data_IF_671142503436
#
_entry.id   IF_671142503436
#
_cell.length_a   1.000
_cell.length_b   1.000
_cell.length_c   1.000
_cell.angle_alpha   90.00
_cell.angle_beta   90.00
_cell.angle_gamma   90.00
#
_symmetry.space_group_name_H-M   'P 1'
#
loop_
_entity.id
_entity.type
_entity.pdbx_description
1 polymer ?
#
# COMPACT_ATOMS: atom_id res chain seq x y z
N UNK A 1 -48.20 -7.19 97.18
CA UNK A 1 -47.75 -6.14 96.28
C UNK A 1 -46.95 -6.68 94.90
N UNK A 2 -47.30 -6.34 93.67
CA UNK A 2 -46.57 -6.86 92.35
C UNK A 2 -46.17 -7.89 92.21
N UNK A 3 -46.60 -8.86 91.39
CA UNK A 3 -45.69 -9.87 90.42
C UNK A 3 -45.80 -9.36 89.34
N UNK A 4 -44.26 -9.87 89.18
CA UNK A 4 -43.33 -9.59 87.53
C UNK A 4 -44.37 -10.44 87.01
N UNK A 5 -44.77 -9.55 85.76
CA UNK A 5 -45.04 -10.42 84.34
C UNK A 5 -43.80 -10.29 83.01
N UNK A 6 -43.62 -11.52 83.41
CA UNK A 6 -42.45 -12.16 81.86
C UNK A 6 -42.92 -11.70 80.70
N UNK A 7 -42.18 -11.24 80.04
CA UNK A 7 -42.92 -10.57 78.66
C UNK A 7 -42.37 -11.41 77.73
N UNK A 8 -42.83 -12.97 77.50
CA UNK A 8 -42.07 -13.62 76.48
C UNK A 8 -42.42 -13.15 74.86
N UNK A 9 -41.37 -12.69 74.32
CA UNK A 9 -41.51 -12.75 72.94
C UNK A 9 -41.66 -13.81 72.21
N UNK A 10 -43.16 -14.31 71.49
CA UNK A 10 -43.72 -15.48 70.70
C UNK A 10 -43.28 -14.97 69.38
N UNK A 11 -41.56 -15.40 69.02
CA UNK A 11 -41.36 -15.60 67.43
C UNK A 11 -42.42 -16.04 66.52
N UNK A 12 -43.16 -15.31 65.93
CA UNK A 12 -44.04 -15.73 64.64
C UNK A 12 -43.32 -16.43 63.68
N UNK A 13 -43.71 -17.94 63.79
CA UNK A 13 -43.29 -18.01 62.62
C UNK A 13 -44.02 -18.36 60.84
N UNK A 14 -44.05 -17.54 60.26
CA UNK A 14 -44.02 -17.02 59.18
C UNK A 14 -43.86 -15.73 58.43
N UNK A 15 -42.89 -16.69 57.75
CA UNK A 15 -42.06 -16.03 56.76
C UNK A 15 -40.74 -16.19 56.17
N UNK A 16 -40.18 -17.55 56.58
CA UNK A 16 -39.21 -18.00 55.90
C UNK A 16 -39.82 -18.76 54.75
N UNK A 17 -40.71 -19.74 54.16
CA UNK A 17 -40.82 -20.49 53.15
C UNK A 17 -41.51 -19.77 51.80
N UNK A 18 -42.25 -18.04 52.39
CA UNK A 18 -42.64 -17.20 51.63
C UNK A 18 -41.31 -16.60 51.33
N UNK A 19 -40.64 -15.70 52.50
CA UNK A 19 -39.36 -15.47 51.64
C UNK A 19 -38.86 -15.97 50.41
N UNK A 20 -38.36 -17.26 51.01
CA UNK A 20 -37.82 -17.79 49.94
C UNK A 20 -38.12 -18.49 48.49
N UNK A 21 -40.19 -18.79 48.59
CA UNK A 21 -40.49 -18.04 47.51
C UNK A 21 -40.65 -17.18 46.81
N UNK A 22 -40.31 -16.03 47.28
CA UNK A 22 -40.94 -15.01 46.52
C UNK A 22 -39.56 -14.54 46.13
N UNK A 23 -38.46 -14.82 46.82
CA UNK A 23 -36.98 -14.68 46.21
C UNK A 23 -36.07 -15.72 44.93
N UNK A 24 -37.09 -16.75 44.84
CA UNK A 24 -37.15 -18.03 43.94
C UNK A 24 -37.85 -17.65 42.80
N UNK A 25 -38.72 -16.58 42.43
CA UNK A 25 -39.31 -16.71 41.88
C UNK A 25 -38.82 -14.77 41.09
N UNK A 26 -38.57 -14.54 41.98
CA UNK A 26 -37.96 -12.65 41.32
C UNK A 26 -36.51 -13.18 40.65
N UNK A 27 -35.79 -14.30 41.32
CA UNK A 27 -34.80 -14.91 41.08
C UNK A 27 -35.10 -15.29 38.97
N UNK A 28 -35.99 -15.98 39.65
CA UNK A 28 -36.25 -16.83 38.06
C UNK A 28 -36.74 -15.64 37.08
N UNK A 29 -37.17 -14.67 37.63
CA UNK A 29 -38.15 -13.30 36.75
C UNK A 29 -36.64 -12.33 36.03
N UNK A 30 -35.61 -11.97 36.99
CA UNK A 30 -34.47 -11.22 36.40
C UNK A 30 -33.63 -12.26 35.59
N UNK A 31 -33.37 -13.34 35.71
CA UNK A 31 -32.91 -14.14 35.09
C UNK A 31 -33.40 -14.66 33.49
N UNK A 32 -34.57 -14.63 33.25
CA UNK A 32 -35.51 -14.04 32.13
C UNK A 32 -35.74 -12.77 31.63
N UNK A 33 -35.82 -11.64 32.37
CA UNK A 33 -35.16 -10.47 31.93
C UNK A 33 -34.31 -10.27 31.61
N UNK A 34 -32.61 -10.74 31.82
CA UNK A 34 -31.44 -10.62 31.42
C UNK A 34 -30.78 -11.74 30.20
N UNK A 35 -31.79 -12.58 30.07
CA UNK A 35 -31.72 -13.14 29.08
C UNK A 35 -32.71 -13.38 27.67
N UNK A 36 -33.66 -12.02 28.15
CA UNK A 36 -34.53 -12.04 27.17
C UNK A 36 -34.10 -11.35 25.69
N UNK A 37 -33.52 -10.35 25.84
CA UNK A 37 -32.58 -9.91 24.93
C UNK A 37 -31.82 -10.48 23.66
N UNK A 38 -31.18 -11.30 23.93
CA UNK A 38 -30.39 -12.32 23.81
C UNK A 38 -31.27 -13.46 22.79
N UNK A 39 -32.31 -13.84 23.24
CA UNK A 39 -33.42 -14.62 22.94
C UNK A 39 -34.12 -13.71 21.52
N UNK A 40 -34.37 -12.97 22.34
CA UNK A 40 -34.71 -11.50 20.81
C UNK A 40 -34.19 -11.78 19.36
N UNK A 41 -32.89 -11.08 20.05
CA UNK A 41 -31.84 -11.05 19.21
C UNK A 41 -31.55 -12.29 17.82
N UNK A 42 -31.48 -13.82 18.84
CA UNK A 42 -31.05 -14.52 18.28
C UNK A 42 -32.56 -15.27 17.20
N UNK A 43 -34.00 -15.20 17.95
CA UNK A 43 -34.68 -15.17 16.96
C UNK A 43 -34.88 -14.49 15.74
N UNK A 44 -34.51 -13.32 16.13
CA UNK A 44 -34.79 -12.41 15.04
C UNK A 44 -33.40 -12.64 14.18
N UNK A 45 -32.36 -13.23 14.51
CA UNK A 45 -31.31 -13.19 13.44
C UNK A 45 -32.18 -14.96 12.50
N UNK A 46 -32.22 -15.42 13.14
CA UNK A 46 -32.79 -16.84 12.99
C UNK A 46 -33.83 -16.83 11.72
N UNK A 47 -34.75 -15.59 12.00
CA UNK A 47 -36.23 -15.35 11.00
C UNK A 47 -35.35 -14.72 10.21
N UNK A 48 -34.62 -13.70 10.13
CA UNK A 48 -33.69 -13.22 9.10
C UNK A 48 -33.07 -14.11 8.00
N UNK A 49 -32.13 -15.06 8.63
CA UNK A 49 -32.05 -16.27 7.68
C UNK A 49 -33.08 -17.30 6.96
N UNK A 50 -34.06 -17.17 7.39
CA UNK A 50 -35.10 -18.32 6.96
C UNK A 50 -35.60 -17.60 6.01
N UNK A 51 -35.86 -16.15 6.31
CA UNK A 51 -36.21 -14.97 5.14
C UNK A 51 -35.62 -14.85 3.62
N UNK A 52 -34.14 -14.65 3.95
CA UNK A 52 -33.17 -14.23 3.05
C UNK A 52 -33.38 -15.56 2.23
N UNK A 53 -33.11 -16.95 3.41
CA UNK A 53 -33.21 -18.31 2.28
C UNK A 53 -34.46 -18.52 1.29
N UNK A 54 -35.48 -17.74 1.58
CA UNK A 54 -36.71 -18.55 0.35
C UNK A 54 -36.92 -18.05 -0.91
N UNK A 55 -37.26 -18.97 -1.48
CA UNK A 55 -37.16 -19.41 -3.56
C UNK A 55 -37.80 -18.04 -3.51
N UNK A 56 -39.03 -17.24 -2.86
CA UNK A 56 -39.67 -16.23 -3.45
C UNK A 56 -38.54 -14.91 -2.91
N UNK A 57 -38.30 -14.72 -2.09
CA UNK A 57 -37.29 -14.21 -1.61
C UNK A 57 -36.14 -13.55 -2.72
N UNK A 58 -35.28 -15.14 -3.29
CA UNK A 58 -34.08 -14.82 -4.00
C UNK A 58 -34.58 -14.66 -5.31
N UNK A 59 -35.60 -14.77 -5.65
CA UNK A 59 -36.11 -14.80 -7.08
C UNK A 59 -35.95 -13.31 -7.13
N UNK A 60 -36.69 -12.60 -5.92
CA UNK A 60 -36.81 -11.17 -6.11
C UNK A 60 -35.57 -9.99 -5.79
N UNK A 61 -35.01 -10.87 -4.48
CA UNK A 61 -34.15 -9.66 -4.67
C UNK A 61 -32.68 -10.48 -4.37
N UNK A 62 -32.33 -11.58 -5.53
CA UNK A 62 -30.90 -12.57 -5.48
C UNK A 62 -30.79 -13.07 -3.81
N UNK A 63 -29.58 -13.52 -3.95
CA UNK A 63 -28.50 -13.57 -2.56
C UNK A 63 -26.98 -13.34 -2.72
N UNK A 64 -26.60 -13.58 -1.57
CA UNK A 64 -25.24 -13.41 -1.14
C UNK A 64 -24.53 -14.50 -0.49
N UNK A 65 -23.70 -14.89 -1.10
CA UNK A 65 -22.74 -15.66 -0.32
C UNK A 65 -21.35 -15.61 -0.36
N UNK A 66 -20.50 -15.93 0.99
CA UNK A 66 -19.26 -16.05 1.04
C UNK A 66 -18.15 -16.81 0.42
N UNK A 67 -17.44 -16.42 -0.36
CA UNK A 67 -16.23 -17.43 -0.89
C UNK A 67 -15.53 -17.69 -0.18
N UNK A 68 -15.46 -18.91 0.21
CA UNK A 68 -14.05 -19.28 1.44
C UNK A 68 -12.87 -19.31 0.43
N UNK A 69 -12.20 -18.47 0.57
CA UNK A 69 -10.55 -18.28 0.23
C UNK A 69 -9.63 -18.82 1.57
N UNK A 70 -8.81 -19.48 0.65
CA UNK A 70 -7.84 -20.94 1.60
C UNK A 70 -6.98 -19.52 2.27
N UNK A 71 -6.24 -19.32 3.34
CA UNK A 71 -5.34 -18.05 4.12
C UNK A 71 -4.32 -18.04 3.42
N UNK A 72 -3.87 -18.96 2.47
CA UNK A 72 -2.81 -18.76 2.02
C UNK A 72 -2.86 -17.84 0.72
N UNK A 73 -4.22 -17.75 -0.06
CA UNK A 73 -4.12 -16.53 -0.80
C UNK A 73 -5.31 -15.44 -0.44
N UNK A 74 -5.22 -15.29 0.33
CA UNK A 74 -6.25 -13.58 1.01
C UNK A 74 -4.99 -12.61 0.70
N UNK A 75 -5.91 -11.86 0.39
CA UNK A 75 -4.73 -10.67 0.19
C UNK A 75 -5.93 -8.92 0.31
N UNK A 76 -5.48 -8.08 0.47
CA UNK A 76 -6.45 -6.68 -0.06
C UNK A 76 -6.55 -6.87 -1.15
N UNK A 77 -7.82 -7.30 -1.59
CA UNK A 77 -7.82 -7.10 -2.97
C UNK A 77 -8.26 -5.57 -3.62
N UNK A 78 -7.74 -4.70 -3.89
CA UNK A 78 -7.52 -3.59 -4.29
C UNK A 78 -8.20 -3.57 -5.89
N UNK A 79 -8.12 -4.19 -7.20
CA UNK A 79 -7.85 -4.18 -8.56
C UNK A 79 -8.61 -5.90 -8.62
N UNK A 80 -9.64 -5.69 -9.62
CA UNK A 80 -10.17 -6.79 -9.82
C UNK A 80 -10.45 -6.77 -11.52
N UNK A 81 -10.00 -7.94 -12.34
CA UNK A 81 -10.84 -7.81 -13.73
C UNK A 81 -10.92 -9.28 -14.06
N UNK A 82 -12.05 -9.67 -14.81
CA UNK A 82 -12.68 -10.55 -15.16
C UNK A 82 -12.03 -10.86 -16.80
N UNK A 83 -11.14 -12.10 -16.82
CA UNK A 83 -10.46 -11.91 -18.67
C UNK A 83 -11.03 -12.86 -18.66
N UNK A 84 -10.96 -13.03 -20.28
CA UNK A 84 -11.52 -13.13 -21.20
C UNK A 84 -11.52 -15.28 -21.08
N UNK A 85 -10.59 -15.16 -20.28
CA UNK A 85 -10.78 -16.93 -19.98
C UNK A 85 -11.56 -17.00 -18.46
N UNK A 86 -12.55 -16.28 -17.99
CA UNK A 86 -13.36 -16.42 -17.30
C UNK A 86 -12.85 -16.56 -16.05
N UNK A 87 -11.97 -16.29 -15.96
CA UNK A 87 -11.05 -16.15 -14.29
C UNK A 87 -11.05 -15.08 -14.07
N UNK A 88 -11.12 -14.30 -13.06
CA UNK A 88 -10.74 -13.18 -12.01
C UNK A 88 -9.20 -12.82 -11.82
N UNK A 89 -8.85 -11.99 -12.29
CA UNK A 89 -7.24 -11.44 -12.02
C UNK A 89 -7.55 -10.51 -10.90
N UNK A 90 -7.28 -10.71 -9.33
CA UNK A 90 -7.23 -9.88 -8.28
C UNK A 90 -5.78 -9.31 -8.32
N UNK A 91 -5.60 -8.26 -8.15
CA UNK A 91 -3.94 -7.23 -7.77
C UNK A 91 -4.79 -6.78 -7.17
N UNK A 92 -3.21 -6.75 -6.20
CA UNK A 92 -3.35 -6.01 -4.72
C UNK A 92 -2.24 -5.10 -4.72
N UNK A 93 -0.73 -5.73 -5.38
CA UNK A 93 0.24 -5.29 -5.20
C UNK A 93 0.85 -5.42 -3.72
N UNK A 94 1.51 -4.23 -2.79
CA UNK A 94 1.57 -4.69 -1.67
C UNK A 94 0.16 -4.73 -0.77
N UNK A 95 -1.19 -4.20 -1.45
CA UNK A 95 -2.51 -4.37 -0.78
C UNK A 95 -2.82 -2.91 0.51
N UNK A 96 -1.89 -1.78 0.03
CA UNK A 96 -2.05 -0.77 1.08
C UNK A 96 -1.54 -0.95 2.53
N UNK A 97 -0.42 -2.23 2.69
CA UNK A 97 0.54 -2.64 3.40
C UNK A 97 1.61 -2.60 3.81
N UNK A 98 2.40 -1.38 4.65
CA UNK A 98 3.74 -0.88 4.12
C UNK A 98 4.42 -1.93 4.75
N UNK A 99 4.08 -3.10 6.00
CA UNK A 99 4.97 -4.04 5.74
C UNK A 99 5.46 -5.12 4.40
N UNK A 100 4.55 -5.03 3.59
CA UNK A 100 4.34 -5.89 2.46
C UNK A 100 5.02 -4.82 1.30
N UNK A 101 4.91 -3.64 0.97
CA UNK A 101 6.05 -2.91 0.48
C UNK A 101 7.28 -2.51 0.69
N UNK A 102 7.62 -2.88 2.27
CA UNK A 102 9.30 -2.69 2.40
C UNK A 102 9.74 -4.20 2.24
N UNK A 103 9.31 -5.13 1.95
CA UNK A 103 9.93 -6.61 2.01
C UNK A 103 9.83 -6.91 0.78
N UNK A 104 9.08 -5.76 -0.32
CA UNK A 104 8.78 -5.98 -1.61
C UNK A 104 8.18 -6.85 -2.17
N UNK A 105 6.95 -7.50 -1.49
CA UNK A 105 5.81 -8.76 -1.54
C UNK A 105 4.95 -8.23 -2.26
N UNK A 106 4.54 -8.55 -2.97
CA UNK A 106 3.29 -8.01 -4.07
C UNK A 106 2.69 -9.43 -4.40
N UNK A 107 1.23 -8.86 -4.26
CA UNK A 107 0.36 -10.04 -4.39
C UNK A 107 -0.58 -9.99 -5.74
N UNK A 108 -0.80 -10.92 -6.45
CA UNK A 108 -1.81 -11.05 -7.31
C UNK A 108 -2.34 -12.39 -7.56
N UNK A 109 -3.81 -12.53 -7.32
CA UNK A 109 -4.54 -13.66 -7.24
C UNK A 109 -5.24 -13.98 -8.42
N UNK A 110 -5.34 -14.92 -8.95
CA UNK A 110 -6.18 -15.42 -9.82
C UNK A 110 -7.18 -16.53 -9.48
N UNK A 111 -8.46 -16.13 -9.62
CA UNK A 111 -9.51 -16.93 -9.33
C UNK A 111 -10.31 -17.78 -10.21
N UNK A 112 -10.25 -19.16 -10.65
CA UNK A 112 -11.45 -19.85 -10.92
C UNK A 112 -12.84 -19.36 -10.35
N UNK A 113 -13.73 -19.16 -10.94
CA UNK A 113 -15.55 -18.94 -10.02
C UNK A 113 -16.19 -20.51 -10.50
N UNK A 114 -15.56 -21.18 -11.64
CA UNK A 114 -16.43 -22.24 -11.55
C UNK A 114 -15.91 -23.44 -10.91
N UNK A 115 -14.19 -23.79 -11.20
CA UNK A 115 -13.98 -24.74 -10.60
C UNK A 115 -13.45 -24.32 -9.14
N UNK A 116 -14.05 -22.96 -8.15
CA UNK A 116 -13.43 -22.47 -6.81
C UNK A 116 -11.99 -22.60 -6.54
N UNK A 117 -11.16 -22.13 -7.60
CA UNK A 117 -9.59 -22.43 -7.40
C UNK A 117 -9.33 -21.26 -7.43
N UNK A 118 -8.05 -20.97 -6.66
CA UNK A 118 -7.05 -19.78 -6.33
C UNK A 118 -5.20 -20.34 -6.87
N UNK A 119 -5.06 -19.69 -7.40
CA UNK A 119 -3.30 -19.13 -8.21
C UNK A 119 -2.41 -18.09 -7.32
N UNK A 120 -1.17 -17.94 -6.73
CA UNK A 120 -1.10 -16.73 -6.79
C UNK A 120 -0.06 -16.44 -8.40
N UNK A 121 0.37 -15.29 -8.46
CA UNK A 121 0.88 -14.82 -9.73
C UNK A 121 2.03 -14.15 -9.22
N UNK A 122 3.20 -14.52 -9.72
CA UNK A 122 4.26 -13.22 -9.48
C UNK A 122 4.24 -11.88 -10.10
N UNK A 123 4.19 -10.97 -9.04
CA UNK A 123 3.46 -9.78 -9.26
C UNK A 123 5.41 -8.93 -9.13
N UNK A 124 5.59 -8.45 -10.53
CA UNK A 124 6.81 -7.71 -10.25
C UNK A 124 6.98 -6.32 -9.71
N UNK A 125 6.09 -5.63 -9.71
CA UNK A 125 5.99 -4.38 -9.04
C UNK A 125 4.74 -4.29 -8.29
N UNK A 126 4.83 -3.03 -7.19
CA UNK A 126 3.54 -2.49 -6.58
C UNK A 126 2.70 -1.91 -6.99
N UNK A 127 1.31 -2.92 -7.82
CA UNK A 127 0.70 -2.52 -8.73
C UNK A 127 -0.94 -1.94 -7.59
N UNK A 128 -0.71 -1.67 -6.63
CA UNK A 128 -1.84 -1.17 -5.28
C UNK A 128 -2.09 -0.18 -6.03
N UNK A 129 -1.28 1.23 -6.57
CA UNK A 129 -2.12 2.47 -7.27
C UNK A 129 -1.67 2.49 -8.62
N UNK A 130 -2.22 1.01 -9.60
CA UNK A 130 -2.05 1.09 -11.02
C UNK A 130 -3.41 1.35 -11.54
N UNK A 131 -3.19 1.79 -12.93
CA UNK A 131 -4.43 1.94 -13.80
C UNK A 131 -4.20 0.43 -14.59
N UNK A 132 -5.58 -0.12 -14.92
CA UNK A 132 -5.43 -0.79 -16.22
C UNK A 132 -6.99 -1.01 -16.77
N UNK A 133 -6.49 -2.01 -17.93
CA UNK A 133 -7.55 -2.09 -19.61
C UNK A 133 -7.58 -2.41 -20.02
N UNK A 134 -8.57 -3.97 -20.67
CA UNK A 134 -8.70 -4.58 -21.39
C UNK A 134 -7.47 -4.09 -22.62
N UNK A 135 -6.63 -4.85 -23.34
CA UNK A 135 -6.37 -4.58 -24.85
C UNK A 135 -7.63 -5.53 -25.54
N UNK A 136 -7.12 -5.31 -26.68
CA UNK A 136 -8.25 -5.64 -28.32
C UNK A 136 -7.72 -7.77 -28.30
N UNK A 137 -6.56 -8.09 -27.70
CA UNK A 137 -6.09 -9.36 -27.82
C UNK A 137 -6.43 -9.99 -26.89
N UNK A 138 -6.89 -9.20 -25.59
CA UNK A 138 -7.63 -9.86 -24.68
C UNK A 138 -6.67 -9.91 -23.01
N UNK A 139 -5.12 -9.33 -23.51
CA UNK A 139 -4.31 -9.01 -22.62
C UNK A 139 -5.08 -8.05 -21.53
N UNK A 140 -4.37 -7.71 -20.63
CA UNK A 140 -4.64 -6.73 -19.78
C UNK A 140 -3.42 -5.86 -19.21
N UNK A 141 -3.41 -4.68 -20.38
CA UNK A 141 -2.71 -3.28 -19.55
C UNK A 141 -2.43 -3.43 -18.11
N UNK A 142 -1.62 -3.24 -17.67
CA UNK A 142 -1.60 -2.77 -16.17
C UNK A 142 -0.37 -1.51 -15.82
N UNK A 143 -0.48 -0.32 -15.56
CA UNK A 143 0.55 0.52 -15.92
C UNK A 143 0.55 1.28 -14.43
N UNK A 144 1.50 1.91 -14.10
CA UNK A 144 1.99 2.64 -12.67
C UNK A 144 1.73 1.52 -11.62
N UNK A 145 1.37 2.54 -10.18
CA UNK A 145 1.89 1.39 -9.43
C UNK A 145 1.78 2.72 -8.40
N UNK A 146 2.72 2.31 -7.03
CA UNK A 146 3.50 3.23 -5.87
C UNK A 146 4.70 3.02 -5.85
N UNK A 147 5.24 4.31 -5.59
CA UNK A 147 6.67 4.07 -5.02
C UNK A 147 6.89 4.52 -3.51
N UNK A 148 6.21 4.82 -3.08
CA UNK A 148 6.05 4.81 -1.92
C UNK A 148 4.31 4.96 -0.87
N UNK A 149 5.15 4.53 0.47
CA UNK A 149 3.09 4.44 1.13
C UNK A 149 4.14 5.55 2.17
N UNK A 150 2.87 6.63 2.05
CA UNK A 150 2.30 7.66 3.37
C UNK A 150 1.75 6.97 4.24
N UNK A 151 1.70 6.98 5.56
CA UNK A 151 1.11 6.37 6.30
C UNK A 151 0.16 7.19 6.70
N UNK A 152 -1.14 7.68 6.52
CA UNK A 152 -2.49 8.41 6.66
C UNK A 152 -2.51 8.97 8.31
N UNK A 153 -1.90 8.33 9.35
CA UNK A 153 -2.04 8.10 10.17
C UNK A 153 -0.67 8.53 11.20
N UNK A 154 -0.47 9.86 11.38
CA UNK A 154 0.92 9.80 11.92
C UNK A 154 1.84 11.28 11.48
N UNK A 155 2.76 11.54 12.42
CA UNK A 155 3.52 12.32 11.44
C UNK A 155 4.96 11.48 10.56
N UNK A 156 4.62 12.53 9.53
CA UNK A 156 6.07 11.57 8.40
C UNK A 156 7.43 11.66 9.38
N UNK A 157 7.69 10.81 9.67
CA UNK A 157 9.42 10.92 10.58
C UNK A 157 10.31 11.60 9.45
N UNK A 158 10.66 10.84 8.17
CA UNK A 158 11.53 11.21 7.16
C UNK A 158 11.30 12.04 6.12
N UNK A 159 11.81 12.97 6.00
CA UNK A 159 11.43 13.88 5.16
C UNK A 159 11.48 13.39 3.51
N UNK A 160 10.93 13.20 2.94
CA UNK A 160 10.48 12.75 1.29
C UNK A 160 10.42 13.81 0.11
N UNK A 161 10.57 13.12 -0.94
CA UNK A 161 10.80 14.22 -2.21
C UNK A 161 10.65 13.61 -3.51
N UNK A 162 10.60 14.12 -4.69
CA UNK A 162 10.97 13.95 -5.66
C UNK A 162 12.67 14.11 -6.14
N UNK A 163 13.31 13.44 -6.72
CA UNK A 163 14.59 13.79 -7.08
C UNK A 163 14.79 13.27 -8.43
N UNK A 164 14.89 14.64 -9.73
CA UNK A 164 15.72 14.42 -10.62
C UNK A 164 16.76 14.02 -10.92
N UNK A 165 17.57 12.74 -11.31
CA UNK A 165 18.67 12.37 -11.47
C UNK A 165 19.46 12.75 -13.23
N UNK A 166 20.51 13.83 -12.85
CA UNK A 166 20.87 13.60 -14.63
C UNK A 166 22.32 12.96 -14.67
N UNK A 167 22.28 12.83 -16.20
CA UNK A 167 23.48 12.32 -16.30
C UNK A 167 23.78 12.95 -17.63
N UNK A 168 24.94 13.55 -17.94
CA UNK A 168 25.66 14.32 -18.87
C UNK A 168 26.96 13.42 -19.30
N UNK A 169 27.12 12.32 -18.94
CA UNK A 169 27.64 11.11 -19.94
C UNK A 169 26.92 10.98 -21.16
N UNK A 170 27.70 11.23 -22.43
CA UNK A 170 26.60 11.13 -23.39
C UNK A 170 27.67 9.55 -24.10
N UNK A 171 28.12 8.59 -23.31
CA UNK A 171 28.66 7.16 -24.00
C UNK A 171 27.97 6.44 -23.43
N UNK A 172 27.14 6.77 -22.12
CA UNK A 172 26.81 5.25 -21.42
C UNK A 172 25.53 6.07 -20.18
N UNK A 173 24.24 4.84 -20.44
CA UNK A 173 23.48 5.15 -19.15
C UNK A 173 23.91 5.38 -17.70
N UNK A 174 23.70 5.63 -17.07
CA UNK A 174 23.59 5.12 -15.71
C UNK A 174 22.59 4.31 -14.79
N UNK A 175 22.77 3.09 -14.17
CA UNK A 175 21.76 2.16 -13.59
C UNK A 175 21.82 2.36 -12.17
N UNK A 176 20.93 3.07 -11.39
CA UNK A 176 21.17 3.51 -9.93
C UNK A 176 19.89 1.83 -9.45
N UNK A 177 20.67 1.79 -8.25
CA UNK A 177 19.87 0.60 -7.18
C UNK A 177 18.66 1.14 -6.54
N UNK A 178 17.94 0.38 -6.34
CA UNK A 178 16.98 1.10 -4.84
C UNK A 178 17.99 0.94 -3.72
N UNK A 179 17.82 2.01 -2.69
CA UNK A 179 18.97 2.59 -1.61
C UNK A 179 20.17 2.64 -1.96
N UNK A 180 20.49 3.66 -3.14
CA UNK A 180 21.14 4.19 -3.35
C UNK A 180 20.88 5.65 -2.64
N UNK A 181 22.27 6.10 -2.05
CA UNK A 181 22.40 7.57 -1.38
C UNK A 181 22.35 8.69 -2.38
N UNK A 182 22.01 9.67 -1.89
CA UNK A 182 22.29 11.09 -2.28
C UNK A 182 22.54 11.67 -0.89
N UNK A 183 23.58 12.74 -0.94
CA UNK A 183 23.93 13.82 -0.17
C UNK A 183 23.73 14.95 -0.59
N UNK A 184 22.90 16.18 0.21
CA UNK A 184 23.23 17.20 0.09
C UNK A 184 24.29 18.07 0.21
N UNK A 185 23.86 18.95 -0.31
CA UNK A 185 25.17 20.53 0.22
C UNK A 185 25.39 20.51 1.98
N UNK A 186 24.15 20.10 2.26
CA UNK A 186 24.29 20.28 3.92
C UNK A 186 24.67 18.89 4.88
N UNK A 187 25.01 18.19 3.45
CA UNK A 187 25.53 16.89 4.45
C UNK A 187 24.06 15.43 4.91
N UNK A 188 23.00 16.25 4.64
CA UNK A 188 21.95 15.34 4.69
C UNK A 188 21.98 14.64 3.20
N UNK A 189 21.81 12.84 4.14
CA UNK A 189 21.57 11.76 3.14
C UNK A 189 20.21 11.37 3.19
N UNK A 190 20.13 11.23 1.60
CA UNK A 190 18.95 10.28 1.07
C UNK A 190 18.74 8.90 0.20
N UNK A 191 17.97 8.48 0.40
CA UNK A 191 18.23 6.91 -0.16
C UNK A 191 16.66 7.12 -1.25
N UNK A 192 16.99 6.29 -2.75
CA UNK A 192 16.07 6.30 -3.22
C UNK A 192 15.14 5.08 -3.22
N UNK A 193 13.53 5.24 -3.62
CA UNK A 193 12.62 4.19 -3.19
C UNK A 193 12.86 2.85 -3.91
N UNK A 194 13.37 2.68 -5.50
CA UNK A 194 13.59 1.87 -6.44
C UNK A 194 14.64 2.03 -7.43
N UNK A 195 14.57 1.12 -8.25
CA UNK A 195 15.74 0.83 -9.29
C UNK A 195 15.87 2.30 -10.26
N UNK A 196 16.79 2.96 -10.64
CA UNK A 196 16.31 3.70 -11.57
C UNK A 196 17.67 4.14 -12.86
N UNK A 197 17.17 3.59 -13.89
CA UNK A 197 17.94 4.12 -14.93
C UNK A 197 17.94 5.28 -15.59
N UNK A 198 19.13 6.14 -16.37
CA UNK A 198 18.94 7.21 -16.45
C UNK A 198 19.77 7.26 -17.58
N UNK A 199 19.17 7.64 -18.72
CA UNK A 199 19.20 7.40 -19.96
C UNK A 199 21.31 8.35 -20.34
N UNK A 200 21.66 7.84 -21.33
CA UNK A 200 23.53 8.72 -21.63
C UNK A 200 22.63 10.26 -22.23
N UNK A 201 23.69 11.20 -22.00
CA UNK A 201 23.18 12.18 -22.38
C UNK A 201 23.25 12.56 -24.28
N UNK A 202 22.34 13.14 -24.45
CA UNK A 202 22.52 13.56 -25.96
C UNK A 202 22.65 14.80 -26.46
N UNK A 203 23.32 14.76 -28.04
CA UNK A 203 23.89 15.88 -28.48
C UNK A 203 22.62 16.95 -28.27
N UNK A 204 23.18 18.60 -28.12
CA UNK A 204 22.40 19.92 -28.49
C UNK A 204 21.94 19.99 -28.96
N UNK A 205 20.54 20.18 -29.75
CA UNK A 205 20.30 20.52 -30.94
C UNK A 205 21.00 21.75 -31.73
N UNK A 206 21.60 21.65 -33.02
CA UNK A 206 22.16 23.18 -33.56
C UNK A 206 23.68 22.59 -33.34
N UNK A 207 24.72 21.44 -32.47
CA UNK A 207 25.89 21.36 -31.88
C UNK A 207 26.16 20.45 -33.20
N UNK A 208 26.14 21.29 -34.65
CA UNK A 208 27.77 20.92 -35.43
C UNK A 208 28.99 20.86 -34.46
N UNK A 209 29.34 19.75 -35.39
CA UNK A 209 30.64 19.20 -34.51
C UNK A 209 31.95 20.53 -35.14
N UNK A 210 32.33 21.63 -33.79
CA UNK A 210 33.38 22.37 -33.97
C UNK A 210 34.20 21.84 -35.40
N UNK A 211 34.79 22.48 -36.17
CA UNK A 211 35.51 22.19 -37.57
C UNK A 211 37.05 22.24 -36.82
N UNK A 212 37.75 21.00 -37.26
CA UNK A 212 38.75 20.78 -36.10
C UNK A 212 39.82 21.98 -36.10
N UNK A 213 39.73 23.57 -37.29
CA UNK A 213 40.45 24.41 -37.31
C UNK A 213 40.08 25.67 -36.36
N UNK A 214 39.46 25.02 -35.62
CA UNK A 214 39.15 26.40 -34.48
C UNK A 214 39.73 25.97 -32.85
N UNK A 215 40.64 25.08 -32.61
CA UNK A 215 41.11 25.08 -31.46
C UNK A 215 42.69 25.72 -31.46
N UNK A 216 43.16 26.42 -30.73
CA UNK A 216 44.06 27.02 -30.48
C UNK A 216 45.43 26.12 -30.21
N UNK A 217 46.62 25.90 -30.85
CA UNK A 217 47.68 25.07 -30.35
C UNK A 217 47.74 25.22 -29.02
N UNK A 218 47.60 23.61 -28.41
CA UNK A 218 47.68 24.00 -27.13
C UNK A 218 46.81 23.22 -25.89
N UNK A 219 45.33 23.67 -26.57
CA UNK A 219 43.93 24.11 -25.89
C UNK A 219 43.30 22.23 -26.65
N UNK A 220 42.75 21.55 -25.34
CA UNK A 220 42.01 20.70 -25.58
C UNK A 220 40.33 21.47 -26.55
N UNK A 221 40.10 20.51 -27.46
CA UNK A 221 38.68 20.91 -27.71
C UNK A 221 37.62 20.96 -26.61
N UNK A 222 36.68 22.06 -26.27
CA UNK A 222 35.57 22.10 -25.64
C UNK A 222 34.61 20.96 -25.84
N UNK A 223 33.89 19.99 -24.79
CA UNK A 223 33.44 19.13 -25.22
C UNK A 223 32.10 19.57 -25.75
N UNK A 224 31.72 18.55 -26.48
CA UNK A 224 30.19 19.13 -27.27
C UNK A 224 29.52 19.64 -26.26
N UNK A 225 28.38 20.37 -26.93
CA UNK A 225 27.29 20.95 -25.77
C UNK A 225 26.37 19.59 -25.76
N UNK A 226 25.46 18.84 -24.39
CA UNK A 226 25.35 17.94 -24.17
C UNK A 226 23.62 18.61 -23.71
N UNK A 227 22.62 18.01 -23.74
CA UNK A 227 21.28 17.72 -23.19
C UNK A 227 21.36 16.47 -22.02
N UNK A 228 21.44 16.56 -21.37
CA UNK A 228 21.59 15.88 -20.13
C UNK A 228 20.81 14.14 -20.13
N UNK A 229 20.55 13.26 -19.97
CA UNK A 229 19.72 12.44 -19.85
C UNK A 229 19.26 13.02 -18.39
N UNK A 230 17.77 12.11 -18.51
CA UNK A 230 16.71 12.62 -16.93
C UNK A 230 16.25 11.09 -16.58
N UNK A 231 15.83 10.78 -15.38
CA UNK A 231 15.15 10.07 -14.84
C UNK A 231 14.43 10.87 -13.63
N UNK A 232 13.46 10.44 -12.83
CA UNK A 232 12.60 11.00 -11.75
C UNK A 232 13.25 9.60 -10.90
N UNK A 233 13.43 10.03 -9.79
CA UNK A 233 13.41 8.96 -8.63
C UNK A 233 12.63 9.35 -7.17
N UNK A 234 11.67 8.56 -6.53
CA UNK A 234 11.82 8.95 -5.00
C UNK A 234 12.84 8.86 -4.10
N UNK A 235 12.96 10.28 -3.26
CA UNK A 235 13.83 10.00 -1.81
C UNK A 235 13.54 10.15 -0.74
N UNK A 236 14.00 9.24 0.40
CA UNK A 236 13.56 9.31 1.57
C UNK A 236 14.84 9.58 2.40
N UNK A 237 14.50 10.45 3.43
CA UNK A 237 16.10 11.06 4.65
C UNK A 237 16.40 9.53 5.19
N UNK A 238 17.85 9.28 5.58
CA UNK A 238 18.27 8.11 5.90
C UNK A 238 17.83 8.70 7.59
N UNK A 239 18.00 9.73 8.18
CA UNK A 239 17.35 10.01 9.06
C UNK A 239 16.34 10.86 9.14
N UNK A 240 15.53 11.00 10.74
CA UNK A 240 14.73 11.22 11.06
C UNK A 240 14.22 12.47 11.31
N UNK A 241 13.25 13.16 11.37
CA UNK A 241 13.39 14.23 12.32
C UNK A 241 13.59 15.66 11.47
N UNK A 242 13.02 16.61 12.02
CA UNK A 242 13.07 18.31 10.93
C UNK A 242 14.30 18.64 9.97
N UNK A 243 16.14 18.42 11.34
CA UNK A 243 16.55 18.54 10.32
C UNK A 243 17.34 17.29 8.80
N UNK A 244 15.96 16.95 8.52
CA UNK A 244 16.35 16.01 7.47
C UNK A 244 15.74 16.98 6.03
N UNK A 245 15.38 17.79 6.14
CA UNK A 245 14.58 18.61 5.45
C UNK A 245 15.23 19.63 5.00
N UNK A 246 14.62 19.57 3.74
CA UNK A 246 15.57 20.54 2.38
C UNK A 246 14.51 21.48 1.88
N UNK A 247 14.16 22.66 1.85
CA UNK A 247 13.35 24.12 1.88
C UNK A 247 13.72 24.24 0.17
N UNK A 248 14.84 24.39 -0.17
CA UNK A 248 15.34 24.87 -1.40
C UNK A 248 15.69 23.69 -2.40
N UNK A 249 15.73 24.05 -3.59
CA UNK A 249 16.36 23.55 -4.66
C UNK A 249 17.98 23.56 -4.04
N UNK A 250 18.24 22.18 -4.39
CA UNK A 250 19.52 21.34 -4.10
C UNK A 250 19.90 20.55 -5.31
N UNK A 251 21.20 20.70 -5.57
CA UNK A 251 22.33 19.18 -5.89
C UNK A 251 22.70 18.63 -5.15
N UNK A 252 22.51 17.14 -5.53
CA UNK A 252 23.05 16.19 -4.44
C UNK A 252 23.99 15.27 -5.04
N UNK A 253 24.76 15.14 -4.24
CA UNK A 253 26.26 14.29 -5.05
C UNK A 253 25.57 12.48 -4.63
N UNK A 254 25.71 11.68 -5.65
CA UNK A 254 25.33 10.29 -5.33
C UNK A 254 26.60 9.72 -4.67
N UNK A 255 26.60 8.73 -3.56
CA UNK A 255 27.34 9.00 -2.67
C UNK A 255 27.67 7.89 -3.36
N UNK A 256 29.41 6.98 -3.46
CA UNK A 256 29.76 6.63 -3.96
C UNK A 256 30.64 6.10 -5.52
N UNK A 257 30.13 7.24 -5.90
CA UNK A 257 30.27 7.91 -7.13
C UNK A 257 31.71 8.30 -7.13
N UNK A 258 32.45 8.36 -8.45
CA UNK A 258 34.03 8.44 -8.09
C UNK A 258 34.47 8.95 -9.79
N UNK A 259 35.33 10.24 -9.78
CA UNK A 259 35.82 10.73 -11.19
C UNK A 259 35.12 11.41 -11.93
N UNK A 260 35.05 10.63 -13.07
CA UNK A 260 33.96 11.68 -14.32
C UNK A 260 32.43 11.08 -13.80
N UNK A 261 31.78 9.84 -13.36
CA UNK A 261 31.03 9.29 -13.16
C UNK A 261 30.42 9.99 -12.22
N UNK A 262 31.25 10.76 -11.04
CA UNK A 262 30.64 11.92 -9.86
C UNK A 262 30.37 13.24 -10.54
N UNK A 263 31.37 13.74 -11.48
CA UNK A 263 31.28 14.98 -11.93
C UNK A 263 29.65 14.93 -12.95
N UNK A 264 29.30 13.77 -13.74
CA UNK A 264 28.43 13.74 -14.71
C UNK A 264 27.45 13.24 -14.38
N UNK A 265 27.26 12.42 -12.78
CA UNK A 265 25.81 12.53 -12.62
C UNK A 265 25.54 12.39 -11.03
N UNK A 266 24.47 13.47 -10.94
CA UNK A 266 24.12 13.78 -9.72
C UNK A 266 22.46 14.02 -9.80
N UNK A 267 21.76 14.58 -8.56
CA UNK A 267 20.71 14.21 -8.09
C UNK A 267 20.23 16.15 -8.04
N UNK A 268 19.08 16.49 -8.32
CA UNK A 268 18.21 17.87 -8.09
C UNK A 268 17.23 17.67 -7.48
N UNK A 269 17.01 17.80 -6.53
CA UNK A 269 15.82 18.24 -5.92
C UNK A 269 15.30 19.59 -5.68
N UNK A 270 13.46 20.00 -5.76
CA UNK A 270 13.28 21.21 -5.15
C UNK A 270 12.89 21.37 -3.81
N UNK A 271 12.64 20.55 -3.45
CA UNK A 271 11.84 20.54 -2.07
C UNK A 271 11.99 19.37 -1.66
N UNK A 272 12.78 18.92 0.01
CA UNK A 272 12.18 17.33 0.37
C UNK A 272 11.61 18.03 1.50
N UNK A 273 10.92 17.31 2.47
CA UNK A 273 9.87 17.86 3.31
C UNK A 273 9.34 16.81 3.85
N UNK A 274 8.68 16.97 5.82
CA UNK A 274 8.40 16.34 6.17
C UNK A 274 6.48 16.70 6.16
N UNK A 275 6.10 17.42 4.96
CA UNK A 275 4.74 17.17 4.22
C UNK A 275 4.42 15.58 3.76
N UNK A 276 3.08 15.60 4.09
CA UNK A 276 2.31 14.48 3.41
C UNK A 276 2.38 14.71 1.78
N UNK A 277 3.29 13.91 1.49
CA UNK A 277 3.14 13.84 -0.76
C UNK A 277 2.54 12.62 -0.66
N UNK A 278 1.85 12.86 -1.75
CA UNK A 278 0.77 12.40 -2.42
C UNK A 278 1.47 11.17 -2.90
N UNK A 279 0.48 9.85 -2.96
CA UNK A 279 1.45 8.49 -3.34
C UNK A 279 2.23 8.80 -5.22
N UNK A 280 3.05 9.01 -4.74
CA UNK A 280 4.33 8.54 -5.87
C UNK A 280 4.71 7.32 -6.92
N UNK A 281 3.91 8.11 -8.06
CA UNK A 281 3.88 6.98 -8.99
C UNK A 281 4.70 6.40 -9.07
N UNK A 282 4.98 4.74 -9.98
CA UNK A 282 5.75 4.49 -10.62
C UNK A 282 6.00 4.26 -12.05
N UNK A 283 6.68 4.47 -13.45
CA UNK A 283 6.43 4.35 -14.62
C UNK A 283 6.49 2.78 -15.57
N UNK A 284 6.57 2.12 -14.32
CA UNK A 284 6.48 0.26 -14.93
C UNK A 284 4.88 0.44 -15.78
N UNK A 285 5.14 -0.73 -16.46
CA UNK A 285 4.27 -0.64 -17.76
C UNK A 285 4.49 -2.38 -17.82
N UNK A 286 3.32 -3.38 -17.55
CA UNK A 286 3.35 -4.66 -17.98
C UNK A 286 2.01 -5.12 -18.59
N UNK A 287 1.80 -6.25 -19.26
CA UNK A 287 1.00 -7.14 -19.96
C UNK A 287 0.77 -7.88 -19.19
N UNK A 288 -0.37 -8.52 -18.80
CA UNK A 288 -1.07 -9.38 -18.09
C UNK A 288 -1.65 -10.71 -18.91
N UNK A 289 -0.41 -11.52 -19.39
CA UNK A 289 -1.29 -12.87 -20.46
C UNK A 289 -2.54 -13.62 -19.39
N UNK A 290 -3.92 -14.09 -19.71
CA UNK A 290 -4.58 -14.92 -19.30
C UNK A 290 -4.16 -16.21 -19.65
N UNK A 291 -3.68 -16.25 -20.68
CA UNK A 291 -3.85 -17.81 -21.15
C UNK A 291 -2.55 -18.49 -20.57
N UNK A 292 -0.96 -18.06 -20.57
CA UNK A 292 0.05 -17.75 -19.98
C UNK A 292 -0.21 -17.43 -18.41
N UNK A 293 -0.42 -16.94 -18.47
CA UNK A 293 -1.03 -16.75 -16.40
C UNK A 293 0.04 -15.64 -15.79
N UNK A 294 0.77 -14.86 -16.44
CA UNK A 294 1.65 -14.25 -16.50
C UNK A 294 1.63 -13.06 -17.01
N UNK A 295 2.44 -11.81 -16.00
CA UNK A 295 2.83 -10.41 -16.70
C UNK A 295 4.14 -10.69 -17.23
N UNK A 296 3.78 -9.83 -18.18
CA UNK A 296 4.86 -9.84 -19.25
C UNK A 296 5.39 -8.43 -19.78
#
# INVERSE_FOLDING_TARGET
>A
MARKAENTYRKSPGNRATRKAVLGVGGIMVLAGLNAPAAVEFAGEEYHEYKIAQPEYQAKYGSWQRVDIPAKYRTNAIHAALLHTGKVLIVAGSGNEQKKFNAGSFDTVLWDPKANTFKKIPTPADFFCSGHTQLPDGRLLVAGGTARYELLDGEVKRAGGGMRIKNENPLKSVFLKKGTRFRSPAGVEYVSSFDVTVPKAEPAAGAAATPAGAVRPGQAPAPAPVVAGEARVVVAAVEAGPLSVTEKQAQYDIVGLTGKDAANTYGLSEKITLDKQDFQGIRTAYEFDPVAERYV
#
